data_IF_129919298991
#
_entry.id   IF_129919298991
#
_cell.length_a   1.000
_cell.length_b   1.000
_cell.length_c   1.000
_cell.angle_alpha   90.00
_cell.angle_beta   90.00
_cell.angle_gamma   90.00
#
_symmetry.space_group_name_H-M   'P 1'
#
loop_
_entity.id
_entity.type
_entity.pdbx_description
1 polymer ?
#
# COMPACT_ATOMS: atom_id res chain seq x y z
N UNK A 1 -3.63 -5.95 -1.46
CA UNK A 1 -2.98 -6.94 -0.99
C UNK A 1 -1.60 -7.04 -1.66
N UNK A 2 -1.53 -7.04 -2.99
CA UNK A 2 -0.34 -7.58 -3.89
C UNK A 2 0.33 -5.97 -3.68
N UNK A 3 1.64 -6.10 -4.28
CA UNK A 3 2.44 -5.12 -4.17
C UNK A 3 2.30 -4.30 -5.40
N UNK A 4 1.82 -4.53 -6.71
CA UNK A 4 1.41 -3.40 -7.09
C UNK A 4 0.42 -2.33 -6.81
N UNK A 5 -0.67 -3.03 -6.04
CA UNK A 5 -1.78 -2.29 -5.63
C UNK A 5 -1.57 -1.67 -4.23
N UNK A 6 -0.39 -1.85 -3.86
CA UNK A 6 0.46 -1.67 -2.56
C UNK A 6 1.13 -0.25 -3.00
N UNK A 7 1.88 -0.04 -4.03
CA UNK A 7 2.42 0.76 -4.58
C UNK A 7 1.79 1.87 -4.78
N UNK A 8 0.76 1.82 -5.51
CA UNK A 8 -0.02 2.42 -5.92
C UNK A 8 -1.04 3.15 -5.13
N UNK A 9 -1.24 2.52 -4.04
CA UNK A 9 -2.25 3.09 -2.66
C UNK A 9 -1.27 4.28 -1.92
N UNK A 10 -0.04 3.91 -1.61
CA UNK A 10 1.11 4.36 -1.04
C UNK A 10 1.79 5.62 -1.72
N UNK A 11 1.70 5.46 -3.29
CA UNK A 11 1.80 6.84 -3.98
C UNK A 11 0.89 7.83 -4.10
N UNK A 12 -0.46 7.19 -3.98
CA UNK A 12 -1.83 8.22 -4.00
C UNK A 12 -1.73 8.98 -2.18
N UNK A 13 -1.15 8.46 -1.14
CA UNK A 13 -1.41 8.68 0.18
C UNK A 13 -2.99 8.12 0.57
N UNK A 14 -3.54 6.88 0.05
CA UNK A 14 -4.82 6.70 0.91
C UNK A 14 -4.32 5.51 1.78
N UNK A 15 -5.34 5.79 2.98
CA UNK A 15 -5.23 5.01 4.08
C UNK A 15 -5.72 3.60 3.58
N UNK A 16 -5.40 2.32 4.25
CA UNK A 16 -5.97 0.49 3.91
C UNK A 16 -6.31 -0.54 4.48
N UNK A 17 -7.39 -1.01 4.63
CA UNK A 17 -7.55 -1.87 5.17
C UNK A 17 -6.89 -3.42 3.95
N UNK A 18 -5.55 -4.19 4.80
CA UNK A 18 -4.95 -5.27 3.88
C UNK A 18 -5.43 -6.33 4.46
N UNK A 19 -6.39 -7.00 3.13
CA UNK A 19 -7.33 -8.80 3.68
C UNK A 19 -6.28 -9.12 2.57
N UNK A 20 -5.22 -9.90 3.60
CA UNK A 20 -3.61 -10.49 2.38
C UNK A 20 -4.94 -11.98 1.99
N UNK A 21 -4.74 -12.26 0.91
CA UNK A 21 -5.47 -13.78 0.31
C UNK A 21 -4.32 -14.65 0.30
N UNK A 22 -3.39 -14.52 -0.58
CA UNK A 22 -2.26 -15.60 -1.11
C UNK A 22 -1.21 -14.64 -1.65
N UNK A 23 0.19 -15.74 -1.87
CA UNK A 23 1.60 -15.33 -2.23
C UNK A 23 2.21 -14.10 -1.17
N UNK A 24 2.58 -13.12 -1.47
CA UNK A 24 3.01 -12.41 -1.19
C UNK A 24 2.52 -10.80 -0.03
N UNK A 25 1.11 -11.29 -0.49
CA UNK A 25 0.22 -10.37 0.34
C UNK A 25 0.55 -10.42 1.72
N UNK A 26 0.41 -11.41 2.55
CA UNK A 26 0.94 -11.57 4.02
C UNK A 26 2.30 -10.49 4.57
N UNK A 27 3.05 -10.50 3.08
CA UNK A 27 4.54 -9.80 3.96
C UNK A 27 4.46 -8.47 3.55
N UNK A 28 3.74 -8.06 2.49
CA UNK A 28 2.56 -6.41 1.89
C UNK A 28 2.11 -5.91 3.30
N UNK A 29 1.28 -7.27 4.03
CA UNK A 29 0.11 -6.39 5.10
C UNK A 29 0.81 -6.53 6.23
N UNK A 30 1.68 -6.98 6.32
CA UNK A 30 2.71 -6.61 7.83
C UNK A 30 3.44 -5.72 7.82
N UNK A 31 4.48 -5.59 6.71
CA UNK A 31 5.06 -4.31 6.70
C UNK A 31 4.19 -3.19 6.01
N UNK A 32 3.07 -2.80 5.98
CA UNK A 32 2.73 -1.92 6.25
C UNK A 32 1.51 -1.82 7.09
N UNK A 33 1.44 -2.37 8.46
CA UNK A 33 1.10 -2.35 9.36
C UNK A 33 2.27 -1.90 10.17
N UNK A 34 3.34 -2.43 9.86
CA UNK A 34 4.70 -1.61 11.17
C UNK A 34 4.89 -0.76 10.58
N UNK A 35 4.33 0.20 8.83
CA UNK A 35 4.61 1.81 9.18
C UNK A 35 3.99 2.58 9.49
N UNK A 36 2.99 2.00 9.76
CA UNK A 36 1.12 2.44 10.50
C UNK A 36 0.36 3.20 9.10
N UNK A 37 0.81 2.72 8.08
CA UNK A 37 0.05 2.96 6.86
C UNK A 37 -1.19 2.14 6.71
N UNK A 38 -1.37 0.65 7.11
CA UNK A 38 -2.35 -0.10 7.10
C UNK A 38 -2.65 -0.72 8.37
N UNK A 39 -4.05 -0.97 8.12
CA UNK A 39 -4.63 -1.74 9.15
C UNK A 39 -4.53 -3.43 8.80
N UNK A 40 -3.98 -3.98 9.56
CA UNK A 40 -4.45 -6.03 9.62
C UNK A 40 -5.81 -6.57 9.26
N UNK A 41 -6.39 -7.18 7.74
CA UNK A 41 -7.84 -7.39 7.84
C UNK A 41 -7.61 -9.15 7.36
N UNK A 42 -6.71 -9.43 7.51
CA UNK A 42 -6.64 -11.05 8.06
C UNK A 42 -7.54 -11.69 8.41
N UNK A 43 -8.02 -11.57 9.70
CA UNK A 43 -9.19 -11.76 10.34
C UNK A 43 -10.40 -11.75 9.17
N UNK A 44 -10.68 -11.00 8.27
CA UNK A 44 -11.54 -10.59 7.54
C UNK A 44 -11.90 -12.31 6.27
N UNK A 45 -10.73 -12.70 6.36
CA UNK A 45 -10.89 -13.27 5.20
C UNK A 45 -11.40 -14.92 5.72
N UNK A 46 -11.07 -14.75 7.19
CA UNK A 46 -11.09 -16.32 7.88
C UNK A 46 -12.80 -16.28 8.48
N UNK A 47 -13.31 -14.76 8.07
CA UNK A 47 -15.11 -14.88 8.43
C UNK A 47 -15.58 -14.82 7.06
N UNK A 48 -14.87 -14.93 6.06
CA UNK A 48 -15.40 -15.33 4.35
C UNK A 48 -15.85 -16.85 4.47
N UNK A 49 -15.42 -17.75 5.57
CA UNK A 49 -15.51 -19.22 5.10
C UNK A 49 -17.09 -19.76 6.71
N UNK A 50 -17.97 -19.77 5.81
CA UNK A 50 -18.90 -19.99 6.88
C UNK A 50 -19.88 -19.23 7.66
N UNK A 51 -19.50 -17.92 7.57
CA UNK A 51 -19.73 -16.93 8.53
C UNK A 51 -21.13 -15.89 7.36
N UNK A 52 -21.85 -15.45 8.11
CA UNK A 52 -22.96 -14.80 7.47
C UNK A 52 -22.48 -13.04 6.98
N UNK A 53 -23.01 -12.78 6.50
CA UNK A 53 -22.84 -11.20 5.52
C UNK A 53 -23.26 -10.25 6.54
N UNK A 54 -23.93 -10.67 7.91
CA UNK A 54 -23.97 -9.69 8.84
C UNK A 54 -22.93 -9.26 9.59
N UNK A 55 -22.13 -10.52 10.04
CA UNK A 55 -20.54 -10.72 10.62
C UNK A 55 -19.79 -9.94 10.10
N UNK A 56 -19.40 -10.49 8.84
CA UNK A 56 -18.53 -10.09 7.67
C UNK A 56 -18.38 -8.30 8.01
N UNK A 57 -19.38 -7.77 7.64
CA UNK A 57 -20.07 -6.47 8.13
C UNK A 57 -19.20 -6.10 9.55
N UNK A 58 -19.98 -6.61 9.99
CA UNK A 58 -19.34 -6.29 11.52
C UNK A 58 -17.95 -6.30 11.81
N UNK A 59 -16.90 -7.18 11.40
CA UNK A 59 -15.49 -7.27 11.41
C UNK A 59 -15.23 -6.25 10.17
N UNK A 60 -15.88 -5.62 9.09
CA UNK A 60 -15.38 -4.92 8.22
C UNK A 60 -15.10 -3.34 8.92
N UNK A 61 -16.59 -3.31 9.85
CA UNK A 61 -17.05 -1.59 10.41
C UNK A 61 -15.79 -1.82 11.34
N UNK A 62 -16.00 -2.91 12.23
CA UNK A 62 -14.08 -2.66 13.49
C UNK A 62 -12.97 -2.36 12.82
N UNK A 63 -12.76 -2.84 11.73
CA UNK A 63 -11.49 -2.64 11.05
C UNK A 63 -11.54 -1.28 10.83
N UNK A 64 -12.56 -0.57 9.66
CA UNK A 64 -12.66 0.89 9.50
C UNK A 64 -12.52 1.61 10.94
N UNK A 65 -12.80 1.40 12.05
CA UNK A 65 -12.92 2.15 13.01
C UNK A 65 -11.49 2.17 13.63
N UNK A 66 -10.74 1.32 13.63
CA UNK A 66 -9.28 0.91 14.07
C UNK A 66 -8.06 1.70 12.99
N UNK A 67 -8.99 1.70 11.72
CA UNK A 67 -7.98 3.17 10.07
C UNK A 67 -8.16 4.08 10.24
N UNK A 68 -9.53 4.43 11.08
CA UNK A 68 -10.26 6.04 11.12
C UNK A 68 -10.33 6.25 12.65
N UNK A 69 -10.02 7.41 13.34
CA UNK A 69 -10.20 7.89 14.30
C UNK A 69 -11.30 8.61 14.73
N UNK A 70 -12.26 9.41 15.50
CA UNK A 70 -12.87 10.15 15.46
C UNK A 70 -12.31 11.91 15.59
N UNK A 71 -13.32 12.77 15.08
CA UNK A 71 -12.79 14.38 15.35
C UNK A 71 -13.03 14.27 16.61
N UNK A 72 -12.34 15.32 17.14
CA UNK A 72 -12.25 16.19 18.38
C UNK A 72 -13.51 16.50 18.83
N UNK A 73 -14.65 16.47 18.02
CA UNK A 73 -15.43 16.75 18.33
C UNK A 73 -16.85 15.55 18.00
N UNK A 74 -16.47 14.29 17.80
CA UNK A 74 -17.10 13.20 17.57
C UNK A 74 -17.61 13.29 16.15
N UNK A 75 -17.54 14.05 15.51
CA UNK A 75 -19.13 13.96 14.41
C UNK A 75 -18.65 13.56 13.34
N UNK A 76 -17.19 13.22 12.67
CA UNK A 76 -16.99 12.78 11.61
C UNK A 76 -15.36 12.10 11.85
N UNK A 77 -15.36 10.88 11.16
CA UNK A 77 -14.58 9.52 10.82
C UNK A 77 -13.29 10.36 10.31
N UNK A 78 -12.03 10.14 10.90
CA UNK A 78 -10.63 11.13 10.41
C UNK A 78 -9.28 10.30 10.56
N UNK A 79 -8.90 10.18 9.56
CA UNK A 79 -7.34 9.39 9.57
C UNK A 79 -6.24 9.98 11.06
N UNK A 80 -5.89 9.20 11.99
CA UNK A 80 -5.29 9.67 12.97
C UNK A 80 -4.24 10.55 12.24
N UNK A 81 -3.68 11.57 13.01
CA UNK A 81 -2.38 12.57 12.82
C UNK A 81 -1.53 11.27 12.67
N UNK A 82 -1.05 10.63 13.16
CA UNK A 82 0.01 9.95 12.87
C UNK A 82 0.21 9.05 11.84
N UNK A 83 -0.77 8.44 11.78
CA UNK A 83 -1.40 7.40 10.57
C UNK A 83 -1.31 8.42 9.45
N UNK A 84 -1.65 9.96 9.13
CA UNK A 84 -1.62 10.01 8.17
C UNK A 84 0.05 11.03 7.91
N UNK A 85 0.54 11.40 8.67
CA UNK A 85 1.93 11.82 8.53
C UNK A 85 2.41 10.51 8.00
N UNK A 86 2.70 9.22 8.88
CA UNK A 86 2.91 8.14 8.14
C UNK A 86 2.65 7.54 6.28
N UNK A 87 1.89 7.80 6.47
CA UNK A 87 0.70 7.76 5.22
C UNK A 87 1.59 9.03 3.80
N UNK A 88 1.61 10.06 4.46
CA UNK A 88 2.19 11.24 3.48
C UNK A 88 3.99 10.81 3.44
N UNK A 89 4.61 10.22 4.05
CA UNK A 89 5.72 10.10 4.46
C UNK A 89 6.39 9.41 3.31
N UNK A 90 5.74 7.74 3.74
CA UNK A 90 5.67 6.82 2.74
C UNK A 90 5.28 7.14 1.20
N UNK A 91 4.35 7.93 0.77
CA UNK A 91 3.83 8.35 -0.25
C UNK A 91 5.27 8.98 -0.89
N UNK A 92 5.53 10.25 -0.18
CA UNK A 92 6.36 11.13 -0.64
C UNK A 92 7.50 10.39 -1.27
N UNK A 93 7.98 9.37 -0.40
CA UNK A 93 8.99 8.22 -0.86
C UNK A 93 8.82 7.61 -1.97
N UNK A 94 7.76 6.58 -2.11
CA UNK A 94 7.51 6.11 -3.08
C UNK A 94 7.19 7.14 -4.45
N UNK A 95 7.08 8.63 -4.59
CA UNK A 95 7.26 9.62 -5.47
C UNK A 95 8.38 9.86 -6.09
N UNK A 96 9.30 9.74 -4.91
CA UNK A 96 11.16 10.58 -5.84
C UNK A 96 11.76 9.32 -5.97
N UNK A 97 11.11 7.69 -6.14
CA UNK A 97 11.64 6.86 -6.41
C UNK A 97 11.40 6.53 -8.12
N UNK A 98 12.57 6.52 -8.95
CA UNK A 98 12.85 6.21 -10.31
C UNK A 98 13.19 4.70 -10.22
N UNK A 99 12.70 3.84 -9.77
CA UNK A 99 13.20 2.53 -9.60
C UNK A 99 12.91 1.72 -11.19
N UNK A 100 12.10 2.16 -11.89
CA UNK A 100 12.33 1.76 -13.15
C UNK A 100 13.12 2.35 -14.05
N UNK A 101 13.48 3.67 -14.34
CA UNK A 101 14.87 3.67 -14.56
C UNK A 101 15.74 3.14 -14.16
N UNK A 102 16.09 3.11 -12.93
CA UNK A 102 17.56 2.73 -12.24
C UNK A 102 17.55 1.01 -12.78
N UNK A 103 16.37 0.61 -12.38
CA UNK A 103 16.31 -0.83 -13.33
C UNK A 103 16.80 -0.95 -14.90
N UNK A 104 16.35 -0.29 -15.57
CA UNK A 104 16.29 -0.04 -16.98
C UNK A 104 17.85 0.07 -17.39
N UNK A 105 18.27 1.14 -17.02
CA UNK A 105 20.23 1.29 -17.21
C UNK A 105 20.89 0.21 -16.39
N UNK A 106 20.48 -0.93 -15.62
CA UNK A 106 21.33 -2.22 -14.98
C UNK A 106 20.84 -3.23 -16.09
N UNK A 107 19.82 -2.97 -16.87
CA UNK A 107 19.28 -4.13 -17.87
C UNK A 107 20.39 -4.15 -18.49
N UNK A 108 20.41 -2.76 -19.25
CA UNK A 108 20.76 -1.91 -20.47
C UNK A 108 22.13 -2.15 -20.55
N UNK A 109 22.79 -2.19 -19.48
CA UNK A 109 24.21 -2.03 -19.19
C UNK A 109 24.78 -3.78 -19.88
N UNK A 110 24.14 -4.57 -18.85
CA UNK A 110 24.28 -5.75 -19.17
C UNK A 110 24.49 -6.37 -20.53
N UNK A 111 23.21 -5.82 -21.21
CA UNK A 111 23.21 -6.09 -22.35
C UNK A 111 24.54 -6.12 -23.35
N UNK A 112 25.32 -5.03 -23.06
CA UNK A 112 26.27 -4.62 -23.48
C UNK A 112 26.12 -3.16 -24.72
N UNK A 113 25.09 -2.75 -24.38
CA UNK A 113 24.65 -1.35 -24.68
C UNK A 113 25.39 0.00 -25.10
N UNK A 114 26.33 0.04 -24.96
CA UNK A 114 27.27 1.36 -26.19
C UNK A 114 26.53 1.76 -26.69
N UNK A 115 25.94 2.85 -26.72
CA UNK A 115 25.39 3.55 -27.81
C UNK A 115 23.70 4.23 -28.03
N UNK A 116 22.88 3.34 -27.95
CA UNK A 116 21.33 2.94 -28.22
C UNK A 116 20.91 3.01 -26.57
N UNK A 117 21.32 2.77 -25.62
CA UNK A 117 20.81 2.12 -24.61
C UNK A 117 20.56 3.75 -24.26
N UNK A 118 21.22 4.69 -24.01
CA UNK A 118 21.25 6.05 -23.34
C UNK A 118 19.80 6.90 -24.13
N UNK A 119 19.26 6.64 -26.04
CA UNK A 119 18.40 6.98 -25.90
C UNK A 119 16.66 6.33 -26.09
N UNK A 120 16.85 4.85 -25.07
CA UNK A 120 15.92 4.54 -24.93
C UNK A 120 15.31 4.67 -23.19
N UNK A 121 16.29 5.53 -22.11
CA UNK A 121 16.53 5.72 -20.59
C UNK A 121 16.09 7.02 -21.00
N UNK A 122 16.24 7.72 -22.02
CA UNK A 122 15.74 9.44 -22.52
C UNK A 122 14.35 9.74 -22.78
N UNK A 123 14.10 8.38 -23.61
CA UNK A 123 12.51 8.21 -23.89
C UNK A 123 11.87 7.64 -22.24
N UNK A 124 12.14 7.63 -21.22
CA UNK A 124 11.37 6.62 -20.40
C UNK A 124 10.72 7.80 -19.59
N UNK A 125 11.80 8.97 -19.66
CA UNK A 125 11.48 10.27 -18.87
C UNK A 125 10.35 10.50 -19.14
#
# INVERSE_FOLDING_TARGET
GGGGTVAAVCRAGIPQIVCPFMFDQQVWCKRLVDLNVAVDGSVFLSLLEGTSVVEAAACLSGLLGQLLGRSHDGSVCVVPPERRAAIESVGMQVRLEDGASEAAKVIVGLCGGGGRASEWVARAQ
#
